data_IF_391824190753
#
_entry.id   IF_391824190753
#
_cell.length_a   1.000
_cell.length_b   1.000
_cell.length_c   1.000
_cell.angle_alpha   90.00
_cell.angle_beta   90.00
_cell.angle_gamma   90.00
#
_symmetry.space_group_name_H-M   'P 1'
#
loop_
_entity.id
_entity.type
_entity.pdbx_description
1 polymer ?
#
# COMPACT_ATOMS: atom_id res chain seq x y z
N UNK A 1 7.01 5.79 -11.98
CA UNK A 1 7.77 6.08 -10.50
C UNK A 1 8.15 6.07 -9.52
N UNK A 2 8.59 4.52 -9.05
CA UNK A 2 7.75 3.36 -7.86
C UNK A 2 8.24 4.43 -6.52
N UNK A 3 7.57 4.24 -5.55
CA UNK A 3 7.93 4.62 -4.56
C UNK A 3 6.82 3.86 -3.04
N UNK A 4 7.06 4.43 -2.24
CA UNK A 4 6.00 3.87 -1.08
C UNK A 4 4.55 4.22 -0.91
N UNK A 5 3.83 3.07 -0.57
CA UNK A 5 1.98 3.74 -0.17
C UNK A 5 2.03 4.71 0.74
N UNK A 6 3.19 5.12 1.68
CA UNK A 6 3.20 6.33 2.43
C UNK A 6 2.98 7.53 2.01
N UNK A 7 3.58 7.11 0.66
CA UNK A 7 4.20 8.85 0.19
C UNK A 7 2.91 8.74 -0.93
N UNK A 8 1.85 8.06 -0.97
CA UNK A 8 0.89 8.38 -2.08
C UNK A 8 -0.32 9.43 -1.39
N UNK A 9 -1.24 10.03 -2.02
CA UNK A 9 -1.44 10.97 -1.79
C UNK A 9 -3.07 10.40 -2.43
N UNK A 10 -4.40 10.52 -0.93
CA UNK A 10 -5.59 10.67 -1.68
C UNK A 10 -5.96 10.39 -3.14
N UNK A 11 -6.82 9.63 -3.76
CA UNK A 11 -7.18 9.67 -4.84
C UNK A 11 -6.60 8.96 -5.88
N UNK A 12 -5.20 8.82 -5.47
CA UNK A 12 -4.32 8.15 -6.33
C UNK A 12 -4.79 6.61 -6.34
N UNK A 13 -4.91 5.71 -7.83
CA UNK A 13 -4.28 4.53 -7.98
C UNK A 13 -2.84 3.89 -7.91
N UNK A 14 -2.69 3.18 -7.97
CA UNK A 14 -1.13 2.57 -7.83
C UNK A 14 -1.07 1.02 -7.70
N UNK A 15 -0.41 0.52 -8.63
CA UNK A 15 -0.29 -1.02 -8.60
C UNK A 15 1.10 -1.18 -7.56
N UNK A 16 1.00 -2.13 -6.95
CA UNK A 16 1.79 -3.25 -5.82
C UNK A 16 2.53 -3.66 -6.87
N UNK A 17 4.37 -2.91 -6.60
CA UNK A 17 4.99 -3.71 -7.08
C UNK A 17 6.08 -4.63 -6.49
N UNK A 18 6.02 -4.40 -5.05
CA UNK A 18 6.63 -5.47 -4.17
C UNK A 18 6.82 -5.03 -2.72
N UNK A 19 7.70 -5.25 -1.75
CA UNK A 19 7.90 -4.71 -0.74
C UNK A 19 8.96 -4.39 -0.38
N UNK A 20 9.87 -3.39 1.17
CA UNK A 20 10.45 -3.30 1.28
C UNK A 20 11.42 -4.06 2.12
N UNK A 21 12.84 -4.33 1.44
CA UNK A 21 13.27 -5.75 2.16
C UNK A 21 13.93 -5.09 4.15
N UNK A 22 14.04 -6.44 4.96
CA UNK A 22 14.39 -5.99 6.04
C UNK A 22 13.62 -6.15 7.22
N UNK A 23 12.07 -6.40 6.69
CA UNK A 23 11.30 -6.75 7.91
C UNK A 23 10.40 -6.99 7.22
N UNK A 24 10.79 -8.64 7.86
CA UNK A 24 9.73 -10.10 7.40
C UNK A 24 8.28 -10.21 8.60
N UNK A 25 8.30 -9.25 9.62
CA UNK A 25 7.06 -9.32 10.32
C UNK A 25 6.46 -8.43 9.39
N UNK A 26 6.38 -7.21 9.11
CA UNK A 26 5.74 -6.29 8.61
C UNK A 26 5.26 -6.73 7.38
N UNK A 27 5.92 -7.49 6.28
CA UNK A 27 5.92 -8.07 5.16
C UNK A 27 4.88 -9.56 5.29
N UNK A 28 5.07 -9.90 6.44
CA UNK A 28 4.28 -11.12 6.71
C UNK A 28 2.46 -10.89 7.12
N UNK A 29 2.54 -9.41 7.67
CA UNK A 29 1.41 -8.92 7.91
C UNK A 29 0.34 -7.92 6.69
N UNK A 30 1.23 -7.41 5.89
CA UNK A 30 0.58 -7.12 4.80
C UNK A 30 -0.06 -8.39 4.08
N UNK A 31 0.78 -9.22 3.34
CA UNK A 31 0.38 -10.37 3.04
C UNK A 31 -0.46 -11.34 3.53
N UNK A 32 -0.67 -11.48 4.88
CA UNK A 32 -2.00 -12.13 5.72
C UNK A 32 -3.27 -11.29 5.58
N UNK A 33 -3.12 -9.88 4.72
CA UNK A 33 -4.09 -8.62 4.34
C UNK A 33 -4.53 -9.56 3.11
N UNK A 34 -4.13 -9.98 2.71
CA UNK A 34 -4.10 -10.79 1.09
C UNK A 34 -3.35 -9.44 -0.02
N UNK A 35 -2.73 -8.41 0.45
CA UNK A 35 -1.89 -7.64 -0.48
C UNK A 35 -0.81 -8.23 -1.28
N UNK A 36 -1.04 -8.14 -2.43
CA UNK A 36 -0.13 -8.90 -3.14
C UNK A 36 0.59 -8.13 -4.43
N UNK A 37 1.73 -8.41 -5.22
CA UNK A 37 2.38 -7.56 -6.62
C UNK A 37 1.19 -8.04 -7.36
N UNK A 38 1.27 -6.77 -7.53
CA UNK A 38 0.07 -6.30 -8.96
C UNK A 38 -1.40 -5.71 -8.91
N UNK A 39 -1.62 -6.10 -7.95
CA UNK A 39 -2.90 -5.51 -6.93
C UNK A 39 -2.52 -4.22 -6.94
N UNK A 40 -4.07 -3.67 -7.65
CA UNK A 40 -4.75 -2.40 -7.69
C UNK A 40 -5.46 -1.59 -6.37
N UNK A 41 -4.52 -0.57 -6.47
CA UNK A 41 -5.16 0.44 -4.80
C UNK A 41 -5.51 1.58 -5.44
N UNK A 42 -6.36 2.03 -4.37
CA UNK A 42 -6.90 2.97 -4.45
C UNK A 42 -7.16 3.88 -3.21
N UNK A 43 -6.03 4.91 -3.15
CA UNK A 43 -5.75 5.63 -1.85
C UNK A 43 -7.00 6.68 -1.70
N UNK A 44 -7.61 6.05 -0.62
CA UNK A 44 -8.77 7.14 -0.18
C UNK A 44 -8.50 8.34 0.77
N UNK A 45 -7.40 8.17 1.63
CA UNK A 45 -6.69 9.07 2.92
C UNK A 45 -5.43 8.36 2.81
N UNK A 46 -4.75 9.70 2.84
CA UNK A 46 -3.43 9.57 3.31
C UNK A 46 -3.21 9.52 4.65
N UNK A 47 -3.67 10.47 5.80
CA UNK A 47 -3.25 11.31 7.06
C UNK A 47 -4.60 10.65 7.82
N UNK A 48 -3.86 10.42 9.32
CA UNK A 48 -3.26 10.08 10.02
C UNK A 48 -2.79 8.88 9.20
N UNK A 49 -3.63 7.78 8.94
CA UNK A 49 -3.23 6.52 8.68
C UNK A 49 -3.22 6.61 7.08
N UNK A 50 -2.84 5.56 6.65
CA UNK A 50 -3.19 5.25 4.75
C UNK A 50 -4.15 4.48 4.64
N UNK A 51 -5.70 4.89 4.01
CA UNK A 51 -6.80 4.41 4.01
C UNK A 51 -6.85 3.85 2.34
N UNK A 52 -7.33 2.65 1.93
CA UNK A 52 -6.94 2.12 0.86
C UNK A 52 -7.91 1.21 0.21
N UNK A 53 -8.56 1.43 -1.12
CA UNK A 53 -9.30 0.14 -1.31
C UNK A 53 -8.56 -0.72 -2.23
N UNK A 54 -8.97 -2.05 -2.16
CA UNK A 54 -8.54 -3.24 -3.34
C UNK A 54 -9.66 -4.12 -3.26
N UNK A 55 -10.54 -4.08 -4.47
CA UNK A 55 -11.40 -4.41 -5.28
C UNK A 55 -12.68 -3.66 -4.43
N UNK A 56 -13.69 -4.71 -3.46
CA UNK A 56 -14.74 -4.26 -2.46
C UNK A 56 -14.27 -4.05 -1.36
N UNK A 57 -12.81 -4.36 -0.71
CA UNK A 57 -12.74 -4.64 0.68
C UNK A 57 -11.72 -2.70 0.43
N UNK A 58 -11.87 -2.27 2.11
CA UNK A 58 -11.04 -1.18 2.07
C UNK A 58 -10.42 -1.47 3.29
N UNK A 59 -9.06 -0.93 3.73
CA UNK A 59 -8.14 -1.43 4.66
C UNK A 59 -7.62 -0.02 5.16
N UNK A 60 -6.82 -0.15 6.52
CA UNK A 60 -6.70 1.52 7.25
C UNK A 60 -5.06 0.66 7.55
N UNK A 61 -3.81 0.83 7.18
CA UNK A 61 -2.54 0.79 7.42
C UNK A 61 -2.04 2.07 8.23
N UNK A 62 -1.11 1.56 9.43
CA UNK A 62 -0.17 3.14 9.71
C UNK A 62 0.91 3.15 8.97
N UNK A 63 1.47 4.27 8.80
CA UNK A 63 2.51 4.87 8.00
C UNK A 63 3.52 4.07 8.00
N UNK A 64 4.03 3.31 8.97
CA UNK A 64 5.15 2.59 9.16
C UNK A 64 4.79 1.65 8.13
N UNK A 65 3.58 0.79 8.22
CA UNK A 65 3.58 -0.28 7.46
C UNK A 65 3.33 -0.35 6.12
N UNK A 66 2.65 0.84 5.48
CA UNK A 66 2.24 1.47 4.08
C UNK A 66 3.63 2.02 3.62
N UNK A 67 4.29 2.19 4.40
CA UNK A 67 5.95 2.84 4.07
C UNK A 67 6.81 0.85 3.77
N UNK A 68 6.09 0.62 4.11
CA UNK A 68 6.92 -1.32 3.21
C UNK A 68 6.51 -1.59 2.23
N UNK A 69 5.40 -1.29 1.42
CA UNK A 69 4.85 -1.66 0.39
C UNK A 69 5.47 -0.50 -0.73
N UNK A 70 6.09 -1.05 -1.53
CA UNK A 70 6.52 -0.85 -2.98
C UNK A 70 5.08 -0.55 -3.99
N UNK A 71 5.06 0.89 -4.32
CA UNK A 71 3.92 0.74 -5.39
C UNK A 71 4.37 1.76 -6.72
N UNK A 72 3.88 1.74 -7.96
CA UNK A 72 3.86 2.41 -9.03
C UNK A 72 2.67 3.40 -8.93
N UNK A 73 2.61 4.61 -9.14
CA UNK A 73 1.93 5.54 -9.26
C UNK A 73 0.98 5.11 -10.97
N UNK A 74 -0.48 4.99 -11.13
CA UNK A 74 -0.81 5.04 -12.45
C UNK A 74 -1.19 6.55 -13.21
N UNK A 75 -0.91 6.85 -14.25
CA UNK A 75 -1.40 7.87 -14.68
C UNK A 75 -2.00 8.18 -16.03
#
# INVERSE_FOLDING_TARGET
MSTTLANIRSGVNVTVTGFVDGDEGAVSKILALGIIPGDVLLVLAAWPAVVFEVGSTSYALDNELAGRILVTAET
#
